data_IF_458929608368
#
_entry.id   IF_458929608368
#
_cell.length_a   1.000
_cell.length_b   1.000
_cell.length_c   1.000
_cell.angle_alpha   90.00
_cell.angle_beta   90.00
_cell.angle_gamma   90.00
#
_symmetry.space_group_name_H-M   'P 1'
#
loop_
_entity.id
_entity.type
_entity.pdbx_description
1 polymer ?
#
# COMPACT_ATOMS: atom_id res chain seq x y z
N UNK A 1 0.19 -21.82 33.47
CA UNK A 1 0.32 -21.02 32.90
C UNK A 1 0.13 -22.02 31.22
N UNK A 2 -0.25 -22.79 30.31
CA UNK A 2 0.19 -22.62 29.12
C UNK A 2 1.57 -22.91 28.54
N UNK A 3 2.26 -23.02 29.10
CA UNK A 3 3.83 -23.11 28.45
C UNK A 3 3.53 -23.74 26.56
N UNK A 4 2.88 -24.92 26.38
CA UNK A 4 2.77 -25.30 25.28
C UNK A 4 2.09 -24.96 24.30
N UNK A 5 1.08 -23.74 24.05
CA UNK A 5 0.12 -22.98 23.38
C UNK A 5 0.95 -21.59 23.41
N UNK A 6 2.01 -21.70 24.04
CA UNK A 6 2.42 -20.04 23.86
C UNK A 6 4.04 -20.61 22.93
N UNK A 7 4.35 -21.97 22.93
CA UNK A 7 5.25 -21.87 21.91
C UNK A 7 4.52 -22.13 20.44
N UNK A 8 3.76 -22.74 20.78
CA UNK A 8 3.46 -22.97 19.04
C UNK A 8 2.71 -21.73 18.41
N UNK A 9 2.37 -20.15 19.58
CA UNK A 9 1.81 -19.07 19.32
C UNK A 9 3.49 -18.70 18.87
N UNK A 10 4.28 -18.75 19.81
CA UNK A 10 5.80 -18.31 19.29
C UNK A 10 6.51 -18.46 17.79
N UNK A 11 6.11 -20.08 17.64
CA UNK A 11 6.74 -20.36 16.50
C UNK A 11 5.99 -19.53 15.27
N UNK A 12 4.62 -19.55 15.21
CA UNK A 12 3.63 -18.37 14.20
C UNK A 12 4.30 -17.43 14.78
N UNK A 13 4.43 -16.69 15.18
CA UNK A 13 5.16 -15.07 15.52
C UNK A 13 6.58 -14.90 14.99
N UNK A 14 7.19 -16.13 15.12
CA UNK A 14 8.69 -16.33 14.92
C UNK A 14 8.83 -16.50 13.17
N UNK A 15 7.79 -17.23 12.50
CA UNK A 15 7.66 -17.17 11.24
C UNK A 15 7.37 -16.42 10.64
N UNK A 16 6.59 -15.58 11.30
CA UNK A 16 6.05 -14.38 10.37
C UNK A 16 6.38 -13.09 10.19
N UNK A 17 7.59 -13.04 11.59
CA UNK A 17 8.64 -12.08 11.37
C UNK A 17 9.49 -12.59 10.45
N UNK A 18 10.50 -13.78 10.31
CA UNK A 18 10.81 -13.77 8.95
C UNK A 18 10.66 -13.39 7.69
N UNK A 19 9.42 -13.94 7.70
CA UNK A 19 8.35 -13.35 6.16
C UNK A 19 8.29 -11.54 6.07
N UNK A 20 8.17 -10.95 7.45
CA UNK A 20 7.85 -9.54 7.04
C UNK A 20 8.02 -9.00 8.74
N UNK A 21 9.65 -8.75 8.33
CA UNK A 21 10.68 -8.13 9.56
C UNK A 21 9.98 -7.01 9.97
N UNK A 22 9.25 -6.25 8.95
CA UNK A 22 8.83 -4.87 9.67
C UNK A 22 7.62 -4.63 10.08
N UNK A 23 6.66 -6.08 10.71
CA UNK A 23 5.42 -5.79 11.09
C UNK A 23 5.04 -5.79 12.35
N UNK A 24 4.93 -4.84 13.20
CA UNK A 24 4.96 -4.65 14.74
C UNK A 24 3.54 -5.83 14.99
N UNK A 25 3.69 -6.06 16.55
CA UNK A 25 2.77 -7.10 17.32
C UNK A 25 1.41 -7.22 16.92
N UNK A 26 0.72 -5.36 16.75
CA UNK A 26 -0.88 -6.01 16.29
C UNK A 26 -1.27 -6.11 14.92
N UNK A 27 -0.21 -6.16 13.75
CA UNK A 27 -0.33 -6.53 12.05
C UNK A 27 -0.07 -8.25 12.99
N UNK A 28 0.70 -8.75 13.12
CA UNK A 28 0.95 -9.95 13.26
C UNK A 28 -0.25 -10.51 13.84
N UNK A 29 -0.88 -10.12 15.49
CA UNK A 29 -1.73 -10.69 15.81
C UNK A 29 -3.03 -10.19 15.36
N UNK A 30 -3.62 -9.08 14.25
CA UNK A 30 -4.66 -9.49 13.07
C UNK A 30 -4.48 -10.46 12.20
N UNK A 31 -3.21 -10.64 11.14
CA UNK A 31 -2.83 -12.05 10.50
C UNK A 31 -3.23 -13.41 11.23
N UNK A 32 -2.28 -13.18 12.40
CA UNK A 32 -2.43 -14.60 12.86
C UNK A 32 -4.00 -14.66 13.96
N UNK A 33 -4.87 -13.98 13.91
CA UNK A 33 -6.32 -13.95 14.07
C UNK A 33 -7.15 -14.92 12.74
N UNK A 34 -6.55 -13.94 11.96
CA UNK A 34 -7.59 -14.38 10.85
C UNK A 34 -7.17 -15.50 9.79
N UNK A 35 -5.80 -16.28 10.04
CA UNK A 35 -5.35 -17.39 9.09
C UNK A 35 -5.42 -18.76 10.01
N UNK A 36 -4.75 -18.30 10.96
CA UNK A 36 -4.35 -19.83 12.23
C UNK A 36 -5.40 -20.03 13.37
N UNK A 37 -5.52 -18.82 13.86
CA UNK A 37 -6.98 -18.72 15.27
C UNK A 37 -8.17 -18.36 14.78
N UNK A 38 -8.44 -18.53 13.72
CA UNK A 38 -10.33 -18.94 13.28
C UNK A 38 -10.83 -19.36 14.78
N UNK A 39 -11.99 -18.25 14.89
CA UNK A 39 -12.63 -18.55 15.98
C UNK A 39 -11.78 -18.79 17.72
N UNK A 40 -10.63 -18.72 17.69
CA UNK A 40 -10.06 -18.60 18.97
C UNK A 40 -9.29 -17.43 19.00
N UNK A 41 -10.10 -17.21 20.74
CA UNK A 41 -9.65 -15.45 20.94
C UNK A 41 -8.03 -15.94 21.23
N UNK A 42 -7.44 -15.18 20.05
CA UNK A 42 -6.33 -14.35 20.62
C UNK A 42 -5.82 -13.46 21.08
N UNK A 43 -5.37 -12.96 22.16
CA UNK A 43 -5.35 -11.23 22.79
C UNK A 43 -4.10 -10.91 22.26
N UNK A 44 -3.97 -9.59 21.32
CA UNK A 44 -3.05 -8.77 20.97
C UNK A 44 -2.11 -8.72 22.36
N UNK A 45 -2.38 -8.37 22.97
CA UNK A 45 -1.57 -8.21 24.71
C UNK A 45 -0.82 -9.51 25.15
N UNK A 46 -0.62 -10.58 24.77
CA UNK A 46 -0.27 -11.56 25.04
C UNK A 46 0.62 -12.00 23.48
N UNK A 47 0.70 -11.39 21.98
CA UNK A 47 1.37 -11.41 21.16
C UNK A 47 2.41 -10.59 21.73
N UNK A 48 2.13 -8.95 21.81
CA UNK A 48 2.94 -8.05 22.67
C UNK A 48 4.11 -8.62 23.33
N UNK A 49 3.46 -9.56 24.51
CA UNK A 49 4.33 -9.75 25.60
C UNK A 49 5.56 -10.55 25.00
N UNK A 50 4.69 -11.85 24.16
CA UNK A 50 6.18 -13.11 23.69
C UNK A 50 6.99 -12.23 22.73
N UNK A 51 6.35 -11.29 21.59
CA UNK A 51 7.17 -10.55 20.73
C UNK A 51 8.79 -9.73 21.72
N UNK A 52 7.96 -9.41 23.01
CA UNK A 52 8.62 -8.63 23.80
C UNK A 52 9.67 -9.54 24.63
N UNK A 53 9.52 -10.12 24.88
CA UNK A 53 10.33 -11.58 25.62
C UNK A 53 11.09 -12.04 24.73
N UNK A 54 11.00 -11.92 23.63
CA UNK A 54 11.55 -12.89 22.84
C UNK A 54 12.50 -11.79 21.54
N UNK A 55 12.48 -10.86 22.34
CA UNK A 55 13.02 -9.59 21.35
C UNK A 55 13.08 -9.38 19.18
N UNK A 56 11.73 -9.49 19.68
CA UNK A 56 10.83 -9.54 18.06
C UNK A 56 10.34 -8.28 17.99
N UNK A 57 10.36 -7.05 19.21
CA UNK A 57 9.78 -6.16 18.51
C UNK A 57 10.06 -5.31 18.03
N UNK A 58 9.74 -4.37 16.60
CA UNK A 58 10.24 -3.51 15.67
C UNK A 58 10.97 -2.73 16.51
N UNK A 59 12.25 -1.71 15.58
CA UNK A 59 12.81 -0.86 17.25
C UNK A 59 12.29 0.64 17.04
N UNK A 60 11.49 0.96 17.86
CA UNK A 60 11.16 2.61 17.79
C UNK A 60 12.42 3.22 17.03
N UNK A 61 12.04 3.88 15.74
CA UNK A 61 12.24 5.01 14.99
C UNK A 61 12.54 5.93 15.65
N UNK A 62 13.84 6.66 16.41
CA UNK A 62 13.63 7.87 17.40
C UNK A 62 14.43 8.90 16.70
N UNK A 63 13.76 9.24 15.19
CA UNK A 63 14.17 10.12 14.48
C UNK A 63 13.98 11.24 15.14
N UNK A 64 14.46 12.26 15.26
CA UNK A 64 14.16 14.00 15.73
C UNK A 64 12.84 14.39 15.08
N UNK A 65 11.79 14.33 15.68
CA UNK A 65 10.41 14.74 15.13
C UNK A 65 10.25 16.74 15.01
N UNK A 66 10.68 16.85 13.82
CA UNK A 66 10.66 18.70 13.71
C UNK A 66 9.18 19.13 14.25
N UNK A 67 9.42 20.20 14.33
CA UNK A 67 7.95 21.11 15.43
C UNK A 67 6.97 20.72 13.70
N UNK A 68 6.04 20.49 14.16
CA UNK A 68 4.97 20.37 12.59
C UNK A 68 4.02 21.28 12.61
N UNK A 69 4.46 22.34 11.48
CA UNK A 69 3.32 23.24 11.39
C UNK A 69 2.14 22.72 11.60
N UNK A 70 0.88 23.41 11.62
CA UNK A 70 -0.60 22.92 11.57
C UNK A 70 -0.91 23.27 10.24
N UNK A 71 -1.38 22.22 9.72
CA UNK A 71 -1.17 22.46 7.94
C UNK A 71 -2.61 21.74 7.61
N UNK A 72 -3.62 22.74 6.72
CA UNK A 72 -4.75 21.87 6.48
C UNK A 72 -4.93 21.14 6.23
N UNK A 73 -6.63 20.49 6.60
CA UNK A 73 -7.18 19.16 6.47
C UNK A 73 -6.36 18.78 5.27
N UNK A 74 -6.21 17.20 5.38
CA UNK A 74 -6.14 16.04 4.22
C UNK A 74 -7.17 15.53 3.69
N UNK A 75 -7.77 15.59 2.95
CA UNK A 75 -9.03 14.80 2.55
C UNK A 75 -8.45 13.55 2.77
N UNK A 76 -9.38 13.01 3.61
CA UNK A 76 -9.48 11.66 4.38
C UNK A 76 -10.98 11.34 3.49
N UNK A 77 -10.69 10.22 2.92
CA UNK A 77 -11.36 9.07 2.34
C UNK A 77 -11.76 7.64 2.81
N UNK A 78 -13.33 7.34 3.78
CA UNK A 78 -13.09 5.79 3.94
C UNK A 78 -13.92 5.00 2.98
N UNK A 79 -14.36 5.98 1.60
CA UNK A 79 -14.92 5.15 0.16
C UNK A 79 -13.89 4.95 -0.67
N UNK A 80 -14.28 3.60 -1.25
CA UNK A 80 -13.09 2.99 -1.87
C UNK A 80 -13.56 3.32 -3.45
N UNK A 81 -12.88 4.12 -4.17
CA UNK A 81 -12.65 5.00 -5.53
C UNK A 81 -13.16 6.10 -5.58
N UNK A 82 -13.06 7.33 -4.90
CA UNK A 82 -13.40 8.37 -4.17
C UNK A 82 -12.31 9.13 -4.62
N UNK A 83 -10.86 8.67 -4.15
CA UNK A 83 -9.42 9.31 -4.34
C UNK A 83 -8.65 8.05 -4.52
N UNK A 84 -8.25 8.67 -5.74
CA UNK A 84 -6.90 7.72 -5.99
C UNK A 84 -5.44 8.97 -5.93
N UNK A 85 -4.24 8.48 -5.78
CA UNK A 85 -3.25 8.82 -5.49
C UNK A 85 -2.19 7.82 -6.33
N UNK A 86 -1.21 9.24 -7.68
CA UNK A 86 -0.18 8.35 -8.44
C UNK A 86 0.94 9.12 -8.02
N UNK A 87 1.96 8.26 -8.11
CA UNK A 87 3.26 8.73 -7.69
C UNK A 87 4.27 7.99 -8.23
N UNK A 88 5.43 8.28 -8.09
CA UNK A 88 6.44 7.16 -8.70
C UNK A 88 7.98 7.68 -7.19
N UNK A 89 8.47 5.95 -8.03
CA UNK A 89 9.45 5.95 -6.81
C UNK A 89 10.70 5.29 -7.92
N UNK A 90 11.97 5.22 -7.26
CA UNK A 90 13.15 4.36 -7.77
C UNK A 90 13.83 3.52 -6.90
N UNK A 91 13.80 2.21 -7.80
CA UNK A 91 14.54 1.17 -7.15
C UNK A 91 16.26 1.01 -8.01
N UNK A 92 16.86 0.25 -7.40
CA UNK A 92 18.39 0.00 -8.07
C UNK A 92 18.57 -1.38 -8.12
N UNK A 93 18.50 -1.50 -9.04
CA UNK A 93 18.70 -3.25 -9.17
C UNK A 93 20.31 -3.33 -9.95
N UNK A 94 20.98 -3.91 -9.31
CA UNK A 94 22.55 -3.77 -9.27
C UNK A 94 23.24 -4.31 -11.28
N UNK A 95 22.52 -4.69 -11.19
CA UNK A 95 23.05 -5.61 -12.76
C UNK A 95 21.91 -4.33 -13.76
N UNK A 96 21.13 -3.73 -13.62
CA UNK A 96 20.66 -3.00 -14.33
C UNK A 96 20.66 -1.58 -14.45
N UNK A 97 20.73 -1.09 -13.37
CA UNK A 97 21.02 0.42 -13.10
C UNK A 97 19.39 1.05 -12.22
N UNK A 98 19.43 2.02 -12.48
CA UNK A 98 17.72 2.84 -11.87
C UNK A 98 16.24 2.30 -12.40
N UNK A 99 15.47 1.56 -11.68
CA UNK A 99 14.58 1.27 -12.30
C UNK A 99 13.18 2.07 -11.79
N UNK A 100 12.09 2.50 -12.15
CA UNK A 100 11.48 3.65 -11.89
C UNK A 100 9.70 3.08 -11.73
N UNK A 101 9.39 2.94 -10.26
CA UNK A 101 8.36 2.06 -10.59
C UNK A 101 7.20 3.36 -9.98
N UNK A 102 6.07 3.05 -11.13
CA UNK A 102 4.67 4.21 -10.76
C UNK A 102 3.76 3.39 -10.28
N UNK A 103 3.13 3.67 -9.57
CA UNK A 103 2.31 2.98 -8.19
C UNK A 103 0.90 4.25 -8.52
N UNK A 104 -0.29 3.39 -8.79
CA UNK A 104 -1.54 4.21 -8.40
C UNK A 104 -2.03 2.80 -7.01
N UNK A 105 -2.78 3.95 -6.59
CA UNK A 105 -3.13 3.67 -4.89
C UNK A 105 -4.61 4.00 -5.20
N UNK A 106 -5.76 3.60 -4.39
CA UNK A 106 -7.16 3.78 -3.88
C UNK A 106 -6.92 4.43 -2.31
N UNK A 107 -7.14 5.49 -1.98
CA UNK A 107 -6.91 6.17 -0.44
C UNK A 107 -7.78 5.25 0.31
N UNK A 108 -9.15 4.79 -0.14
CA UNK A 108 -10.24 4.39 1.06
C UNK A 108 -9.73 3.13 1.00
N UNK A 109 -9.87 2.44 0.41
CA UNK A 109 -9.55 0.34 0.67
C UNK A 109 -8.10 1.00 1.17
N UNK A 110 -7.19 1.88 0.41
CA UNK A 110 -5.42 1.19 0.14
C UNK A 110 -5.13 0.24 -0.16
N UNK A 111 -5.77 -0.37 -1.65
CA UNK A 111 -5.56 -0.84 -2.51
C UNK A 111 -4.74 -0.80 -3.82
N UNK A 112 -3.46 -1.12 -3.48
CA UNK A 112 -2.66 -1.25 -4.86
C UNK A 112 -3.29 -1.33 -5.94
N UNK A 113 -3.61 -0.46 -6.90
CA UNK A 113 -4.26 -0.58 -8.03
C UNK A 113 -3.46 -1.04 -9.31
N UNK A 114 -2.60 -0.02 -9.47
CA UNK A 114 -1.19 -0.95 -10.51
C UNK A 114 -0.29 -0.54 -10.00
N UNK A 115 0.93 -1.20 -10.20
CA UNK A 115 2.47 -0.97 -9.83
C UNK A 115 3.48 -0.89 -11.36
N UNK A 116 4.00 -0.09 -12.04
CA UNK A 116 4.36 -0.23 -13.59
C UNK A 116 5.91 0.03 -12.72
N UNK A 117 6.81 -0.84 -12.98
CA UNK A 117 8.32 -0.68 -13.62
C UNK A 117 8.92 -0.45 -14.76
N UNK A 118 9.53 0.70 -14.94
CA UNK A 118 9.92 0.83 -16.12
C UNK A 118 11.35 1.49 -16.05
N UNK A 119 12.32 1.51 -17.28
CA UNK A 119 13.49 2.02 -16.87
C UNK A 119 13.27 3.92 -17.20
N UNK A 120 12.40 4.13 -17.41
CA UNK A 120 12.10 5.59 -17.65
C UNK A 120 11.07 6.31 -17.06
N UNK A 121 11.00 7.24 -16.92
CA UNK A 121 9.49 8.52 -16.47
C UNK A 121 9.35 9.12 -17.40
N UNK A 122 8.96 8.80 -18.10
CA UNK A 122 7.75 9.68 -19.45
C UNK A 122 6.87 9.88 -18.98
N UNK A 123 5.51 10.41 -19.38
CA UNK A 123 4.34 10.94 -19.28
C UNK A 123 3.43 9.78 -19.68
N UNK A 124 4.06 8.84 -20.90
CA UNK A 124 3.32 7.97 -21.11
C UNK A 124 3.76 6.50 -19.97
N UNK A 125 4.68 6.21 -19.27
CA UNK A 125 4.48 5.00 -18.12
C UNK A 125 3.51 5.58 -17.07
N UNK A 126 3.20 6.59 -17.06
CA UNK A 126 2.14 7.30 -15.66
C UNK A 126 0.99 7.16 -16.56
N UNK A 127 0.66 7.31 -17.83
CA UNK A 127 -0.40 6.89 -18.19
C UNK A 127 -0.74 5.19 -18.32
N UNK A 128 -0.02 4.22 -18.41
CA UNK A 128 0.15 2.74 -18.92
C UNK A 128 -0.45 2.51 -16.88
N UNK A 129 0.30 3.34 -16.45
CA UNK A 129 -0.16 3.04 -14.90
C UNK A 129 -1.23 3.17 -14.52
N UNK A 130 -2.31 4.43 -15.17
CA UNK A 130 -3.16 4.73 -15.14
C UNK A 130 -3.79 4.16 -16.01
N UNK A 131 -3.97 3.57 -16.88
CA UNK A 131 -5.19 2.60 -17.52
C UNK A 131 -5.02 1.19 -16.71
N UNK A 132 -4.04 1.22 -16.52
CA UNK A 132 -3.91 -0.23 -15.57
C UNK A 132 -5.02 -0.25 -14.45
N UNK A 133 -4.51 0.69 -13.84
CA UNK A 133 -5.20 0.86 -12.48
C UNK A 133 -6.84 1.09 -13.14
N UNK A 134 -6.98 2.10 -14.04
CA UNK A 134 -8.26 1.95 -14.53
C UNK A 134 -9.28 0.21 -15.07
N UNK A 135 -8.29 -0.31 -15.79
CA UNK A 135 -9.08 -1.56 -16.61
C UNK A 135 -8.81 -2.80 -15.04
N UNK A 136 -8.13 -2.59 -14.24
CA UNK A 136 -8.39 -3.86 -12.86
C UNK A 136 -9.52 -3.02 -12.55
N UNK A 137 -9.62 -2.12 -11.73
CA UNK A 137 -10.61 -1.49 -10.88
C UNK A 137 -12.01 -1.56 -11.42
N UNK A 138 -12.17 -1.37 -13.11
CA UNK A 138 -13.77 -1.15 -13.42
C UNK A 138 -13.79 -1.69 -14.89
N UNK A 139 -13.43 -2.99 -14.47
CA UNK A 139 -13.39 -4.26 -15.98
C UNK A 139 -14.31 -4.03 -16.89
N UNK A 140 -15.65 -3.55 -16.39
CA UNK A 140 -16.93 -2.93 -17.47
C UNK A 140 -16.57 -2.16 -18.00
N UNK A 141 -15.49 -1.35 -17.51
CA UNK A 141 -15.31 0.11 -18.30
C UNK A 141 -15.37 1.13 -17.43
N UNK A 142 -14.99 2.33 -17.27
CA UNK A 142 -14.73 2.71 -16.11
C UNK A 142 -16.25 4.11 -16.51
N UNK A 143 -16.90 4.26 -17.43
CA UNK A 143 -17.84 4.87 -17.47
C UNK A 143 -19.11 4.17 -16.73
N UNK A 144 -19.21 2.80 -16.65
CA UNK A 144 -19.82 2.09 -16.07
C UNK A 144 -19.94 2.13 -14.44
N UNK A 145 -19.25 3.31 -14.00
CA UNK A 145 -18.83 3.29 -12.34
C UNK A 145 -20.15 4.52 -11.48
N UNK A 146 -20.14 3.95 -10.63
CA UNK A 146 -21.40 4.58 -9.76
C UNK A 146 -20.70 6.31 -9.46
N UNK A 147 -19.46 6.21 -9.55
CA UNK A 147 -18.95 7.37 -9.35
C UNK A 147 -17.19 7.44 -10.28
N UNK A 148 -16.91 8.42 -10.55
CA UNK A 148 -15.32 8.63 -10.87
C UNK A 148 -14.77 9.00 -9.86
N UNK A 149 -13.20 8.11 -9.78
CA UNK A 149 -12.17 8.77 -8.43
C UNK A 149 -11.42 10.40 -9.22
N UNK A 150 -11.35 10.98 -7.96
CA UNK A 150 -10.56 12.03 -8.55
C UNK A 150 -8.99 11.59 -8.21
N UNK A 151 -8.06 11.67 -8.68
CA UNK A 151 -6.85 11.65 -9.03
C UNK A 151 -5.41 12.80 -8.46
N UNK A 152 -5.17 11.98 -7.25
CA UNK A 152 -4.02 13.26 -6.65
C UNK A 152 -2.62 12.97 -7.14
N UNK A 153 -2.05 13.75 -7.48
CA UNK A 153 -0.22 13.85 -8.10
C UNK A 153 -0.04 14.50 -7.31
N UNK A 154 1.53 14.94 -7.25
CA UNK A 154 2.48 15.88 -7.16
C UNK A 154 2.51 16.85 -8.51
N UNK A 155 3.01 17.58 -8.22
CA UNK A 155 3.29 18.64 -9.54
C UNK A 155 4.06 18.67 -10.50
N UNK A 156 4.96 17.66 -10.60
CA UNK A 156 6.28 16.88 -11.61
C UNK A 156 5.88 16.98 -12.92
N UNK A 157 6.47 17.40 -13.96
CA UNK A 157 6.56 17.35 -15.22
C UNK A 157 5.55 16.41 -15.64
N UNK A 158 5.57 15.11 -15.13
CA UNK A 158 4.73 13.74 -16.11
C UNK A 158 3.58 14.34 -15.74
N UNK A 159 2.95 14.30 -14.65
CA UNK A 159 1.30 14.34 -14.65
C UNK A 159 1.24 15.80 -14.46
N UNK A 160 1.58 17.24 -15.02
CA UNK A 160 1.19 18.04 -15.46
C UNK A 160 1.50 18.05 -17.56
N UNK A 161 2.00 17.36 -17.72
CA UNK A 161 2.02 16.89 -18.73
C UNK A 161 0.31 17.57 -19.62
N UNK A 162 0.43 17.47 -20.72
CA UNK A 162 -0.85 17.89 -22.06
C UNK A 162 -1.28 16.07 -21.64
N UNK A 163 -0.07 15.17 -22.22
CA UNK A 163 -0.88 14.35 -22.47
C UNK A 163 -1.30 13.47 -21.36
N UNK A 164 -0.96 13.63 -20.15
CA UNK A 164 -1.22 12.74 -18.69
C UNK A 164 -2.74 13.62 -18.72
N UNK A 165 -2.93 15.03 -18.72
CA UNK A 165 -4.03 15.45 -18.64
C UNK A 165 -5.08 15.22 -19.38
N UNK A 166 -4.53 14.94 -20.59
CA UNK A 166 -5.49 14.54 -21.99
C UNK A 166 -6.10 12.97 -21.41
N UNK A 167 -5.46 12.55 -21.18
CA UNK A 167 -5.56 10.73 -20.41
C UNK A 167 -6.78 10.93 -19.53
N UNK A 168 -6.53 11.52 -18.47
CA UNK A 168 -7.60 12.09 -17.26
C UNK A 168 -8.93 12.57 -18.03
N UNK A 169 -8.77 13.26 -19.02
CA UNK A 169 -9.93 13.82 -19.27
C UNK A 169 -10.56 12.85 -20.20
N UNK A 170 -10.03 11.96 -21.15
CA UNK A 170 -10.64 11.42 -21.90
C UNK A 170 -11.25 10.39 -21.07
N UNK A 171 -10.90 9.96 -19.83
CA UNK A 171 -11.40 8.61 -19.20
C UNK A 171 -12.35 9.48 -17.68
N UNK A 172 -12.34 10.94 -17.86
CA UNK A 172 -13.67 11.51 -16.59
C UNK A 172 -13.33 11.39 -15.69
N UNK A 173 -11.50 11.77 -15.60
CA UNK A 173 -10.81 11.89 -14.32
C UNK A 173 -10.80 13.18 -13.95
N UNK A 174 -11.21 13.35 -12.78
CA UNK A 174 -10.76 14.68 -12.39
C UNK A 174 -9.50 14.77 -11.59
N UNK A 175 -7.97 15.80 -12.67
CA UNK A 175 -6.87 15.78 -11.42
C UNK A 175 -6.75 16.64 -10.53
N UNK A 176 -6.32 16.07 -9.33
CA UNK A 176 -6.00 17.44 -7.84
C UNK A 176 -4.71 17.38 -7.69
N UNK A 177 -3.98 18.44 -8.16
CA UNK A 177 -2.41 18.74 -7.61
C UNK A 177 -2.34 18.77 -6.15
N UNK A 178 -1.65 18.33 -5.58
CA UNK A 178 -0.89 18.55 -4.36
C UNK A 178 -0.13 20.16 -3.85
N UNK A 179 -0.89 20.53 -3.16
CA UNK A 179 0.01 21.89 -3.43
C UNK A 179 1.71 21.82 -2.84
N UNK A 180 2.32 22.65 -3.03
CA UNK A 180 3.88 22.72 -2.26
C UNK A 180 4.02 23.07 -1.09
N UNK A 181 2.85 23.93 -0.95
CA UNK A 181 2.71 23.90 0.78
C UNK A 181 2.06 23.14 1.21
N UNK A 182 1.35 21.54 1.06
CA UNK A 182 0.90 20.98 1.72
C UNK A 182 1.52 19.58 1.39
N UNK A 183 2.45 19.01 2.20
CA UNK A 183 3.61 18.21 1.71
C UNK A 183 2.48 17.10 2.37
N UNK A 184 1.25 16.90 3.31
CA UNK A 184 0.35 15.97 3.07
C UNK A 184 -0.40 15.24 2.48
N UNK A 185 -0.30 16.23 0.99
CA UNK A 185 -1.38 15.79 -0.06
C UNK A 185 -1.51 14.49 -0.76
N UNK A 186 -0.26 14.17 -0.75
CA UNK A 186 -0.10 12.42 -1.25
C UNK A 186 0.36 11.40 -0.23
N UNK A 187 0.64 11.57 1.22
CA UNK A 187 0.56 11.04 1.78
C UNK A 187 0.52 9.86 2.21
N UNK A 188 -0.97 9.39 1.56
CA UNK A 188 -1.32 8.24 1.64
C UNK A 188 -0.15 6.91 0.55
N UNK A 189 -0.31 7.77 -0.63
CA UNK A 189 0.84 6.94 -1.51
C UNK A 189 2.14 7.07 -1.37
N UNK A 190 2.74 8.06 -0.68
CA UNK A 190 4.11 7.72 -0.50
C UNK A 190 4.47 6.86 1.18
N UNK A 191 3.11 6.61 2.24
CA UNK A 191 2.60 5.76 2.79
C UNK A 191 3.09 4.15 1.95
N UNK A 192 2.16 4.13 1.06
CA UNK A 192 2.31 2.67 0.43
C UNK A 192 3.87 2.52 -0.33
N UNK A 193 4.52 3.23 -0.75
CA UNK A 193 5.36 3.33 -1.50
C UNK A 193 6.76 3.27 -0.50
N UNK A 194 6.40 3.71 0.98
CA UNK A 194 7.39 3.42 1.70
C UNK A 194 7.63 1.83 2.11
N UNK A 195 6.00 1.27 2.43
CA UNK A 195 5.94 -0.27 3.03
C UNK A 195 6.46 -1.32 1.70
N UNK A 196 6.11 -0.66 0.63
CA UNK A 196 7.01 -1.34 -1.17
C UNK A 196 8.29 -1.57 -0.35
N UNK A 197 8.93 -0.04 0.18
CA UNK A 197 10.22 -0.46 0.06
C UNK A 197 11.42 -0.88 1.35
N UNK A 198 10.40 -0.48 2.32
CA UNK A 198 10.32 -1.61 3.39
C UNK A 198 10.13 -3.20 3.61
N UNK A 199 9.20 -3.41 2.83
CA UNK A 199 8.80 -4.66 2.96
C UNK A 199 9.53 -5.95 1.72
N UNK A 200 9.77 -4.76 0.88
CA UNK A 200 10.05 -5.99 -0.82
C UNK A 200 11.41 -5.42 -1.19
N UNK A 201 12.08 -3.81 -0.99
CA UNK A 201 13.12 -3.62 -1.75
C UNK A 201 13.97 -3.89 -1.00
N UNK A 202 14.21 -3.09 0.12
CA UNK A 202 15.27 -2.93 1.15
C UNK A 202 15.89 -4.08 1.64
N UNK A 203 14.46 -5.20 2.45
CA UNK A 203 15.53 -6.67 2.60
C UNK A 203 16.05 -7.50 1.89
N UNK A 204 15.76 -7.02 0.42
CA UNK A 204 16.06 -8.05 -0.75
C UNK A 204 17.47 -7.58 -1.63
N UNK A 205 17.79 -8.37 -2.42
CA UNK A 205 19.22 -7.96 -3.45
C UNK A 205 18.13 -8.63 -5.19
N UNK A 206 18.33 -8.60 -5.60
CA UNK A 206 17.42 -8.78 -7.16
C UNK A 206 18.99 -9.02 -8.01
N UNK A 207 18.84 -10.22 -8.40
CA UNK A 207 19.98 -10.37 -9.49
C UNK A 207 20.05 -9.56 -11.16
N UNK A 208 18.46 -9.42 -11.24
CA UNK A 208 17.85 -9.02 -12.75
C UNK A 208 16.09 -8.58 -12.45
N UNK A 209 16.50 -7.51 -13.27
CA UNK A 209 14.72 -7.04 -13.51
C UNK A 209 13.64 -8.17 -13.35
N UNK A 210 14.01 -9.34 -14.41
CA UNK A 210 12.94 -10.10 -14.29
C UNK A 210 12.43 -10.93 -13.09
N UNK A 211 13.68 -10.86 -11.89
CA UNK A 211 13.50 -11.20 -11.13
C UNK A 211 12.88 -10.42 -9.91
N UNK A 212 12.87 -9.17 -10.06
CA UNK A 212 12.35 -7.81 -9.06
C UNK A 212 10.61 -7.98 -9.63
N UNK A 213 10.50 -8.04 -10.95
CA UNK A 213 9.57 -7.74 -11.40
C UNK A 213 8.08 -9.01 -11.05
N UNK A 214 8.38 -10.01 -10.84
CA UNK A 214 8.00 -11.20 -10.27
C UNK A 214 7.98 -11.27 -9.15
N UNK A 215 8.78 -10.93 -8.14
CA UNK A 215 8.76 -10.62 -7.01
C UNK A 215 7.97 -9.50 -6.37
N UNK A 216 7.88 -8.53 -7.20
CA UNK A 216 6.81 -7.17 -7.43
C UNK A 216 5.33 -7.51 -7.69
N UNK A 217 5.31 -8.53 -8.40
CA UNK A 217 4.00 -9.06 -8.91
C UNK A 217 3.25 -9.43 -7.65
N UNK A 218 3.95 -10.39 -7.35
CA UNK A 218 3.77 -11.64 -5.96
C UNK A 218 3.45 -10.61 -4.59
N UNK A 219 4.37 -9.70 -4.28
CA UNK A 219 4.30 -8.50 -3.38
C UNK A 219 2.91 -7.90 -3.33
N UNK A 220 2.50 -7.79 -4.28
CA UNK A 220 1.45 -6.40 -4.81
C UNK A 220 0.18 -7.44 -4.46
N UNK A 221 -0.09 -8.43 -4.91
CA UNK A 221 -0.87 -9.61 -4.77
C UNK A 221 -1.25 -9.51 -3.03
N UNK A 222 0.03 -10.06 -2.44
CA UNK A 222 0.04 -10.56 -0.89
C UNK A 222 -0.54 -8.38 -0.45
N UNK A 223 -0.17 -8.18 -0.93
CA UNK A 223 -0.57 -6.60 0.10
C UNK A 223 -1.80 -6.45 0.35
N UNK A 224 -2.98 -6.77 -1.20
CA UNK A 224 -3.78 -6.35 -1.33
C UNK A 224 -5.08 -7.63 -0.85
N UNK A 225 -4.30 -8.78 -0.44
CA UNK A 225 -5.17 -10.02 -0.39
C UNK A 225 -5.07 -10.26 1.49
N UNK A 226 -3.48 -9.95 1.88
CA UNK A 226 -3.08 -10.23 3.17
C UNK A 226 -2.69 -9.48 4.14
N UNK A 227 -2.35 -8.47 3.61
CA UNK A 227 -1.59 -7.34 4.12
C UNK A 227 -2.63 -6.69 5.54
N UNK A 228 -2.89 -6.61 6.87
CA UNK A 228 -3.46 -5.93 7.37
C UNK A 228 -3.32 -4.64 7.55
N UNK A 229 -4.31 -3.93 7.51
CA UNK A 229 -4.22 -2.22 7.56
C UNK A 229 -4.85 -1.32 8.51
N UNK A 230 -3.98 -0.80 9.56
CA UNK A 230 -4.39 -0.51 10.96
C UNK A 230 -5.89 0.52 10.41
N UNK A 231 -5.35 1.71 9.55
CA UNK A 231 -6.67 2.52 9.05
C UNK A 231 -7.87 1.96 8.55
N UNK A 232 -7.74 0.69 8.38
CA UNK A 232 -8.72 -0.32 7.42
C UNK A 232 -9.58 -1.52 9.08
N UNK A 233 -9.21 -1.05 10.21
CA UNK A 233 -9.33 -2.19 11.48
C UNK A 233 -8.92 -3.01 11.01
N UNK A 234 -8.01 -3.78 10.75
CA UNK A 234 -6.86 -4.63 10.30
C UNK A 234 -7.74 -5.43 9.52
N UNK A 235 -8.18 -4.96 8.68
CA UNK A 235 -8.78 -5.87 7.58
C UNK A 235 -7.71 -5.14 6.26
N UNK A 236 -7.65 -5.93 5.39
CA UNK A 236 -6.95 -6.40 3.80
C UNK A 236 -7.35 -4.76 3.34
N UNK A 237 -7.27 -4.70 2.13
CA UNK A 237 -7.68 -4.07 1.00
C UNK A 237 -8.59 -4.49 0.62
N UNK A 238 -8.36 -5.66 -0.36
CA UNK A 238 -9.49 -6.37 -0.80
C UNK A 238 -10.52 -6.74 0.10
N UNK A 239 -10.83 -7.21 1.23
CA UNK A 239 -11.59 -7.44 2.29
C UNK A 239 -12.35 -6.31 2.46
N UNK A 240 -11.66 -4.91 2.65
CA UNK A 240 -12.80 -3.62 2.99
C UNK A 240 -13.17 -3.12 2.08
N UNK A 241 -13.06 -3.47 0.85
CA UNK A 241 -13.63 -2.77 -0.73
C UNK A 241 -14.78 -3.93 -0.92
N UNK A 242 -14.55 -5.23 -0.28
CA UNK A 242 -16.08 -6.42 -0.45
C UNK A 242 -16.90 -5.67 0.20
N UNK A 243 -15.93 -5.76 1.78
CA UNK A 243 -17.19 -5.38 2.44
C UNK A 243 -17.90 -3.67 2.36
N UNK A 244 -17.34 -2.88 1.55
CA UNK A 244 -18.03 -1.71 1.90
C UNK A 244 -19.29 -1.79 0.59
N UNK A 245 -18.65 -2.38 -0.41
CA UNK A 245 -19.67 -2.67 -1.55
C UNK A 245 -20.86 -3.67 -1.13
N UNK A 246 -20.70 -4.51 -0.59
CA UNK A 246 -21.71 -5.55 0.40
C UNK A 246 -22.29 -4.64 1.09
N UNK A 247 -22.02 -3.62 1.89
CA UNK A 247 -23.09 -2.80 2.44
C UNK A 247 -23.94 -1.96 2.27
N UNK A 248 -23.64 -1.20 0.63
CA UNK A 248 -24.13 -0.36 -0.06
C UNK A 248 -25.35 -1.64 -0.65
N UNK A 249 -25.59 -2.48 -1.29
CA UNK A 249 -26.31 -3.37 -1.76
C UNK A 249 -27.68 -3.73 -1.00
N UNK A 250 -27.27 -3.29 0.75
CA UNK A 250 -28.38 -3.59 1.79
C UNK A 250 -29.43 -2.24 1.72
#
# INVERSE_FOLDING_TARGET
>A
MNSEANKKLLESIRALKSDHPSWGYRRIWAYLRRHQYKGTRINHKRVYRLMRENNLLVPKNSRLKAVRTPTRNKPRTEIPNEYWGIDMTKVLIPSAGWLYLHVAIDWGSKKLLSVNPSLTSKSSDWIDTLNEAVNRQFPNGIREAEWLPHLVSDNGCQPTSKAFHAACRDLGIEQIFASYSNPKGNADTERVIRTLKEDLVWPREFDSIQAFESALKQWVQDYNEEFPHSALGYETPNDYERWFYASLSK
#
